data_IF_126921846251
#
_entry.id   IF_126921846251
#
_cell.length_a   1.000
_cell.length_b   1.000
_cell.length_c   1.000
_cell.angle_alpha   90.00
_cell.angle_beta   90.00
_cell.angle_gamma   90.00
#
_symmetry.space_group_name_H-M   'P 1'
#
loop_
_entity.id
_entity.type
_entity.pdbx_description
1 polymer ?
#
# COMPACT_ATOMS: atom_id res chain seq x y z
N UNK A 1 40.85 -53.97 32.91
CA UNK A 1 41.54 -52.77 33.43
C UNK A 1 42.26 -52.19 32.73
N UNK A 2 42.28 -50.78 33.33
CA UNK A 2 43.03 -49.59 32.67
C UNK A 2 42.55 -48.90 31.88
N UNK A 3 41.51 -47.71 32.48
CA UNK A 3 42.18 -46.73 32.84
C UNK A 3 42.24 -45.37 31.86
N UNK A 4 41.93 -44.11 32.56
CA UNK A 4 41.87 -42.52 31.60
C UNK A 4 40.56 -42.31 30.95
N UNK A 5 39.52 -41.14 31.65
CA UNK A 5 40.01 -40.03 31.80
C UNK A 5 40.12 -38.81 30.19
N UNK A 6 39.44 -38.64 30.23
CA UNK A 6 38.41 -37.26 30.72
C UNK A 6 38.99 -36.18 29.75
N UNK A 7 39.17 -35.25 28.35
CA UNK A 7 39.39 -34.28 27.98
C UNK A 7 37.92 -33.82 26.71
N UNK A 8 37.61 -32.77 27.66
CA UNK A 8 37.15 -31.45 26.81
C UNK A 8 36.15 -31.33 26.20
N UNK A 9 35.20 -30.63 26.64
CA UNK A 9 34.41 -29.14 26.11
C UNK A 9 34.27 -28.55 25.28
N UNK A 10 33.03 -28.71 24.64
CA UNK A 10 32.00 -27.29 25.06
C UNK A 10 31.71 -27.62 23.69
N UNK A 11 30.18 -27.20 22.84
CA UNK A 11 29.48 -26.78 22.28
C UNK A 11 29.74 -25.62 21.38
N UNK A 12 30.43 -25.69 19.84
CA UNK A 12 30.11 -24.42 18.73
C UNK A 12 28.46 -24.62 18.71
N UNK A 13 27.67 -23.58 19.35
CA UNK A 13 26.99 -23.06 18.67
C UNK A 13 26.71 -21.62 18.34
N UNK A 14 26.55 -21.98 16.60
CA UNK A 14 26.55 -20.89 15.74
C UNK A 14 25.50 -20.97 15.41
N UNK A 15 24.05 -20.16 16.09
CA UNK A 15 22.73 -20.06 15.85
C UNK A 15 22.93 -18.87 14.23
N UNK A 16 22.56 -19.27 13.28
CA UNK A 16 22.60 -18.18 12.55
C UNK A 16 21.07 -17.22 12.49
N UNK A 17 21.35 -15.98 12.99
CA UNK A 17 20.14 -15.17 13.43
C UNK A 17 19.69 -14.77 11.92
N UNK A 18 18.15 -15.57 11.76
CA UNK A 18 17.55 -15.10 11.21
C UNK A 18 16.86 -14.02 11.36
N UNK A 19 16.25 -12.86 10.29
CA UNK A 19 16.27 -11.51 10.84
C UNK A 19 14.60 -12.37 10.92
N UNK A 20 14.06 -11.57 12.00
CA UNK A 20 12.67 -11.84 12.70
C UNK A 20 11.89 -10.35 11.88
N UNK A 21 11.01 -11.02 10.77
CA UNK A 21 9.76 -10.64 10.18
C UNK A 21 8.95 -9.67 11.13
N UNK A 22 9.07 -8.74 11.71
CA UNK A 22 8.03 -8.21 12.59
C UNK A 22 6.62 -7.70 11.31
N UNK A 23 5.31 -8.99 11.94
CA UNK A 23 4.37 -9.29 11.37
C UNK A 23 3.42 -9.62 12.41
N UNK A 24 2.30 -8.56 12.23
CA UNK A 24 0.78 -8.68 12.72
C UNK A 24 1.08 -8.40 14.06
N UNK A 25 0.40 -7.37 14.72
CA UNK A 25 -0.99 -7.44 15.67
C UNK A 25 -1.35 -7.61 16.94
N UNK A 26 -0.72 -6.16 17.61
CA UNK A 26 -1.96 -6.16 18.76
C UNK A 26 -0.78 -4.60 18.88
N UNK A 27 -1.82 -3.61 18.73
CA UNK A 27 -1.47 -1.89 19.79
C UNK A 27 -0.07 -1.50 19.82
N UNK A 28 0.58 -1.75 19.50
CA UNK A 28 1.88 -0.94 20.19
C UNK A 28 2.55 -0.56 18.78
N UNK A 29 1.96 0.60 18.32
CA UNK A 29 2.76 1.68 17.53
C UNK A 29 3.51 2.48 18.08
N UNK A 30 4.59 3.06 17.80
CA UNK A 30 5.75 3.40 18.71
C UNK A 30 4.60 5.41 18.75
N UNK A 31 5.26 5.85 20.18
CA UNK A 31 4.62 7.27 20.16
C UNK A 31 4.67 7.98 19.39
N UNK A 32 3.86 9.01 18.81
CA UNK A 32 3.64 9.63 17.58
C UNK A 32 2.90 9.23 16.27
N UNK A 33 3.16 7.88 16.00
CA UNK A 33 2.68 6.65 14.69
C UNK A 33 1.28 6.45 15.10
N UNK A 34 0.84 6.44 16.20
CA UNK A 34 -0.48 6.10 16.45
C UNK A 34 -2.08 7.23 15.80
N UNK A 35 -1.36 8.78 15.45
CA UNK A 35 -2.77 9.24 15.41
C UNK A 35 -2.25 9.93 13.90
N UNK A 36 -1.52 9.30 13.20
CA UNK A 36 -1.16 8.65 11.29
C UNK A 36 -2.02 7.90 10.88
N UNK A 37 -2.66 8.48 9.66
CA UNK A 37 -3.21 7.78 8.61
C UNK A 37 -2.49 7.44 7.68
N UNK A 38 -2.47 6.27 6.73
CA UNK A 38 -2.78 4.54 7.64
C UNK A 38 -1.45 4.52 9.51
N UNK A 39 -2.28 4.31 10.07
CA UNK A 39 -1.61 4.12 11.34
C UNK A 39 -0.10 3.07 11.25
N UNK A 40 1.05 3.68 12.24
CA UNK A 40 2.34 2.51 12.09
C UNK A 40 3.04 2.73 10.45
N UNK A 41 2.59 3.42 9.76
CA UNK A 41 3.50 3.89 8.79
C UNK A 41 4.35 5.13 8.42
N UNK A 42 5.46 4.89 8.56
CA UNK A 42 6.42 6.19 8.72
C UNK A 42 6.02 7.24 7.55
N UNK A 43 5.86 8.62 7.95
CA UNK A 43 5.41 9.53 6.85
C UNK A 43 6.25 9.53 6.00
N UNK A 44 5.65 9.44 4.64
CA UNK A 44 6.93 9.22 3.24
C UNK A 44 6.54 8.10 3.05
N UNK A 45 6.38 7.24 3.50
CA UNK A 45 6.30 5.33 3.52
C UNK A 45 4.90 5.32 3.05
N UNK A 46 3.84 5.91 3.50
CA UNK A 46 2.24 5.33 3.87
C UNK A 46 2.30 6.00 1.82
N UNK A 47 2.53 6.78 1.01
CA UNK A 47 2.22 6.98 -0.47
C UNK A 47 2.91 6.08 -1.29
N UNK A 48 4.40 4.96 -0.79
CA UNK A 48 5.13 4.64 -1.73
C UNK A 48 4.78 2.82 -2.16
N UNK A 49 3.33 2.78 -0.98
CA UNK A 49 3.41 1.58 -0.94
C UNK A 49 1.93 1.21 -2.44
N UNK A 50 1.76 1.92 -3.25
CA UNK A 50 0.78 1.72 -4.26
C UNK A 50 1.27 0.74 -5.66
N UNK A 51 1.02 -0.47 -5.26
CA UNK A 51 1.55 -1.18 -5.97
C UNK A 51 1.48 -1.22 -7.12
N UNK A 52 -0.58 -0.72 -7.82
CA UNK A 52 -0.82 -0.74 -8.42
C UNK A 52 -1.25 0.15 -9.62
N UNK A 53 -0.29 1.18 -9.31
CA UNK A 53 -0.10 2.34 -10.45
C UNK A 53 -1.28 3.01 -10.45
N UNK A 54 -2.34 2.98 -9.68
CA UNK A 54 -3.80 3.77 -9.10
C UNK A 54 -3.66 5.11 -8.53
N UNK A 55 -3.97 5.58 -8.57
CA UNK A 55 -4.79 6.79 -7.64
C UNK A 55 -6.17 6.33 -6.80
N UNK A 56 -5.11 6.67 -5.03
CA UNK A 56 -6.33 6.88 -4.03
C UNK A 56 -7.36 7.90 -4.08
N UNK A 57 -8.31 7.34 -3.18
CA UNK A 57 -8.85 8.46 -2.82
C UNK A 57 -8.54 9.52 -1.73
N UNK A 58 -8.52 11.11 -2.24
CA UNK A 58 -7.83 12.00 -1.50
C UNK A 58 -6.45 12.36 -2.08
N UNK A 59 -5.88 11.48 -2.91
CA UNK A 59 -5.24 12.01 -4.07
C UNK A 59 -5.44 13.20 -5.07
N UNK A 60 -4.55 13.83 -5.12
CA UNK A 60 -4.55 14.55 -6.80
C UNK A 60 -3.90 14.40 -7.76
N UNK A 61 -4.46 14.66 -9.03
CA UNK A 61 -4.38 14.02 -10.38
C UNK A 61 -4.37 15.51 -11.14
N UNK A 62 -3.06 15.59 -11.57
CA UNK A 62 -2.89 16.58 -12.55
C UNK A 62 -3.42 16.74 -13.61
N UNK A 63 -3.12 15.36 -14.43
CA UNK A 63 -2.64 15.20 -15.91
C UNK A 63 -4.05 14.26 -15.91
N UNK A 64 -4.81 13.89 -16.35
CA UNK A 64 -5.93 13.52 -17.00
C UNK A 64 -6.56 13.09 -18.18
N UNK A 65 -7.35 12.47 -18.83
CA UNK A 65 -7.95 12.92 -20.10
C UNK A 65 -9.62 12.73 -19.26
N UNK A 66 -10.39 13.63 -19.65
CA UNK A 66 -11.58 13.82 -19.38
C UNK A 66 -12.84 12.92 -20.27
N UNK A 67 -13.23 12.09 -19.14
CA UNK A 67 -14.06 11.26 -19.88
C UNK A 67 -15.50 12.25 -19.67
N UNK A 68 -16.17 12.44 -21.57
CA UNK A 68 -17.10 13.97 -21.66
C UNK A 68 -18.83 12.72 -21.67
N UNK A 69 -18.41 11.76 -21.79
CA UNK A 69 -20.12 10.61 -21.85
C UNK A 69 -20.04 9.40 -21.15
N UNK A 70 -19.98 9.57 -19.21
CA UNK A 70 -19.99 8.60 -18.28
C UNK A 70 -21.19 7.57 -18.99
N UNK A 71 -22.41 8.49 -19.05
CA UNK A 71 -23.49 7.67 -19.34
C UNK A 71 -22.83 6.37 -20.29
N UNK A 72 -22.17 6.07 -21.24
CA UNK A 72 -22.34 5.47 -22.17
C UNK A 72 -21.20 3.76 -21.06
N UNK A 73 -21.04 4.49 -20.22
CA UNK A 73 -20.39 3.42 -19.20
C UNK A 73 -21.09 2.85 -18.20
N UNK A 74 -22.91 3.13 -17.81
CA UNK A 74 -23.60 3.32 -17.00
C UNK A 74 -23.20 4.23 -16.00
N UNK A 75 -22.38 5.31 -15.86
CA UNK A 75 -21.87 6.23 -15.06
C UNK A 75 -22.94 6.99 -14.68
N UNK A 76 -23.22 7.07 -13.88
CA UNK A 76 -23.97 8.59 -13.08
C UNK A 76 -23.24 9.66 -13.67
N UNK A 77 -23.92 10.99 -13.61
CA UNK A 77 -24.14 12.62 -13.65
C UNK A 77 -22.69 12.90 -12.76
N UNK A 78 -21.59 13.48 -13.23
CA UNK A 78 -20.43 13.89 -12.59
C UNK A 78 -19.07 13.71 -12.70
N UNK A 79 -17.82 14.30 -12.95
CA UNK A 79 -16.59 14.96 -12.75
C UNK A 79 -15.70 13.24 -12.37
N UNK A 80 -16.10 12.69 -14.24
CA UNK A 80 -14.87 11.70 -14.56
C UNK A 80 -13.76 12.10 -15.14
N UNK A 81 -13.20 11.12 -14.77
CA UNK A 81 -11.35 11.44 -15.37
C UNK A 81 -10.72 9.72 -15.67
N UNK A 82 -10.27 9.95 -17.02
CA UNK A 82 -8.92 8.41 -16.86
C UNK A 82 -7.66 9.34 -16.74
N UNK A 83 -7.11 8.15 -16.11
CA UNK A 83 -5.43 8.37 -16.05
C UNK A 83 -4.41 6.89 -15.67
N UNK A 84 -3.55 6.38 -16.28
CA UNK A 84 -3.06 5.73 -16.24
C UNK A 84 -4.00 4.11 -16.62
N UNK A 85 -4.57 4.44 -17.09
CA UNK A 85 -6.08 3.11 -17.80
C UNK A 85 -6.91 3.13 -16.82
N UNK A 86 -7.48 3.88 -15.46
CA UNK A 86 -7.86 3.57 -14.89
C UNK A 86 -9.11 5.41 -15.14
N UNK A 87 -10.52 5.11 -14.09
CA UNK A 87 -11.26 5.52 -14.49
C UNK A 87 -11.70 6.33 -13.00
N UNK A 88 -11.77 7.51 -12.78
CA UNK A 88 -11.58 8.14 -11.21
C UNK A 88 -13.06 9.48 -11.84
N UNK A 89 -13.67 9.45 -10.14
CA UNK A 89 -14.49 10.63 -9.90
C UNK A 89 -13.29 11.35 -9.24
N UNK A 90 -13.42 12.97 -9.86
CA UNK A 90 -12.63 13.63 -8.88
C UNK A 90 -13.50 14.61 -8.75
N UNK A 91 -13.21 15.60 -8.04
CA UNK A 91 -13.40 17.18 -7.37
C UNK A 91 -12.74 17.81 -8.42
N UNK A 92 -13.66 18.79 -9.53
CA UNK A 92 -13.08 19.30 -10.82
C UNK A 92 -12.55 20.68 -10.14
N UNK A 93 -12.39 21.37 -9.52
CA UNK A 93 -11.61 22.30 -8.89
C UNK A 93 -10.39 21.87 -8.18
N UNK A 94 -10.10 20.90 -7.47
CA UNK A 94 -8.93 20.71 -6.66
C UNK A 94 -8.51 19.32 -7.51
N UNK A 95 -8.72 18.66 -8.41
CA UNK A 95 -8.12 17.40 -9.40
C UNK A 95 -8.09 16.51 -8.13
N UNK A 96 -8.91 16.62 -6.63
CA UNK A 96 -9.14 15.69 -5.91
C UNK A 96 -9.61 14.69 -6.11
N UNK A 97 -9.27 12.76 -5.88
CA UNK A 97 -9.92 11.88 -6.33
C UNK A 97 -10.72 11.43 -5.42
N UNK A 98 -12.38 11.12 -5.81
CA UNK A 98 -12.84 11.22 -4.88
C UNK A 98 -13.35 10.03 -4.63
N UNK A 99 -13.18 8.68 -5.81
CA UNK A 99 -13.49 7.51 -5.96
C UNK A 99 -12.66 6.66 -6.84
N UNK A 100 -12.00 5.75 -6.77
CA UNK A 100 -11.71 5.10 -8.45
C UNK A 100 -13.16 3.63 -8.56
N UNK A 101 -13.25 4.62 -10.16
CA UNK A 101 -14.46 3.65 -10.53
C UNK A 101 -13.82 2.44 -10.92
N UNK A 102 -12.74 1.94 -11.46
CA UNK A 102 -12.25 1.00 -11.77
C UNK A 102 -11.68 0.77 -13.14
N UNK A 103 -10.73 -0.23 -13.80
CA UNK A 103 -9.99 -0.12 -15.20
C UNK A 103 -11.22 0.41 -16.34
N UNK A 104 -10.37 0.84 -17.33
CA UNK A 104 -11.64 1.66 -18.41
C UNK A 104 -11.24 0.28 -19.08
N UNK A 105 -11.45 -0.91 -19.77
CA UNK A 105 -11.11 -2.09 -20.12
C UNK A 105 -12.24 -2.49 -19.53
N UNK A 106 -12.44 -2.77 -17.90
CA UNK A 106 -13.85 -3.21 -17.56
C UNK A 106 -15.13 -2.52 -17.87
N UNK A 107 -14.93 -1.36 -17.91
CA UNK A 107 -16.11 -0.31 -18.48
C UNK A 107 -16.82 -0.48 -19.84
N UNK A 108 -15.70 -0.91 -20.77
CA UNK A 108 -15.92 -1.07 -22.28
C UNK A 108 -17.15 -2.01 -22.53
N UNK A 109 -17.56 -3.05 -21.63
CA UNK A 109 -18.16 -4.60 -21.61
C UNK A 109 -19.66 -4.64 -22.01
#
# INVERSE_FOLDING_TARGET
>A
MKRTALIIASALAATFAAPTAFAAGNGNCPPGLVKKNPPCVPPGQAKKGHDGGHFQRGDHIDHYDRLDQPNRYGLNDGNYVVSNGYVYRINEQTGEVLALIGAMQNLLN
#
